data_IF_244245699554
#
_entry.id   IF_244245699554
#
_cell.length_a   1.000
_cell.length_b   1.000
_cell.length_c   1.000
_cell.angle_alpha   90.00
_cell.angle_beta   90.00
_cell.angle_gamma   90.00
#
_symmetry.space_group_name_H-M   'P 1'
#
loop_
_entity.id
_entity.type
_entity.pdbx_description
1 polymer ?
#
# COMPACT_ATOMS: atom_id res chain seq x y z
N UNK A 1 20.48 -19.98 -0.33
CA UNK A 1 19.90 -18.82 -0.06
C UNK A 1 19.20 -19.36 1.07
N UNK A 2 18.84 -18.78 2.10
CA UNK A 2 17.67 -19.19 2.61
C UNK A 2 16.54 -17.90 2.57
N UNK A 3 15.26 -18.93 2.35
CA UNK A 3 13.77 -17.60 2.23
C UNK A 3 13.78 -16.77 2.99
N UNK A 4 14.73 -17.20 4.31
CA UNK A 4 14.97 -16.11 5.57
C UNK A 4 15.55 -14.42 5.14
N UNK A 5 16.22 -14.11 3.56
CA UNK A 5 16.72 -13.59 3.74
C UNK A 5 16.21 -12.57 2.62
N UNK A 6 14.57 -12.27 2.71
CA UNK A 6 14.04 -11.14 2.06
C UNK A 6 13.83 -10.09 2.89
N UNK A 7 14.61 -9.20 2.79
CA UNK A 7 14.74 -7.96 3.36
C UNK A 7 13.46 -7.17 2.84
N UNK A 8 12.40 -7.22 3.45
CA UNK A 8 11.08 -6.55 3.27
C UNK A 8 11.88 -4.75 3.57
N UNK A 9 11.36 -3.94 2.58
CA UNK A 9 11.84 -2.50 2.49
C UNK A 9 10.77 -1.99 3.61
N UNK A 10 11.65 -0.83 4.72
CA UNK A 10 10.28 -0.45 5.65
C UNK A 10 11.13 1.13 6.30
N UNK A 11 10.02 1.56 6.83
CA UNK A 11 10.05 3.03 6.85
C UNK A 11 9.33 3.32 7.81
N UNK A 12 9.55 3.60 8.61
CA UNK A 12 8.68 4.67 10.25
C UNK A 12 8.63 5.69 9.76
N UNK A 13 6.76 6.02 9.93
CA UNK A 13 6.45 7.60 9.52
C UNK A 13 6.17 7.86 10.74
N UNK A 14 6.60 8.88 11.05
CA UNK A 14 5.98 9.66 12.06
C UNK A 14 4.68 10.72 12.30
N UNK A 15 4.02 10.48 13.13
CA UNK A 15 2.99 11.05 13.05
C UNK A 15 2.99 11.89 14.23
N UNK A 16 3.52 13.07 13.99
CA UNK A 16 3.06 14.41 15.26
C UNK A 16 1.64 14.96 15.23
N UNK A 17 1.62 14.57 16.71
CA UNK A 17 0.45 15.07 17.09
C UNK A 17 0.18 16.41 17.51
N UNK A 18 -1.11 16.95 17.06
CA UNK A 18 -0.86 18.46 17.16
C UNK A 18 -1.35 19.27 18.82
N UNK A 19 -1.76 18.00 19.95
CA UNK A 19 -1.30 17.62 21.02
C UNK A 19 -0.03 18.12 21.61
N UNK A 20 0.17 18.87 22.61
CA UNK A 20 1.58 19.02 23.45
C UNK A 20 1.85 18.24 23.75
N UNK A 21 0.95 17.09 24.86
CA UNK A 21 1.10 16.14 26.16
C UNK A 21 1.54 15.21 25.22
N UNK A 22 0.65 14.58 24.30
CA UNK A 22 0.78 13.03 23.39
C UNK A 22 2.28 12.61 22.68
N UNK A 23 3.16 12.01 23.17
CA UNK A 23 3.64 11.65 22.56
C UNK A 23 3.59 11.10 20.98
N UNK A 24 4.98 11.68 19.76
CA UNK A 24 4.63 10.80 18.58
C UNK A 24 4.60 9.49 18.39
N UNK A 25 3.74 9.37 17.58
CA UNK A 25 2.87 8.28 17.17
C UNK A 25 4.27 7.73 15.98
N UNK A 26 4.82 6.51 15.91
CA UNK A 26 5.77 5.92 15.15
C UNK A 26 5.06 4.64 14.37
N UNK A 27 4.53 5.05 13.37
CA UNK A 27 4.20 4.01 12.67
C UNK A 27 4.89 3.03 11.73
N UNK A 28 5.45 1.53 11.68
CA UNK A 28 6.19 0.95 10.81
C UNK A 28 5.54 1.03 9.44
N UNK A 29 5.49 0.90 8.14
CA UNK A 29 4.75 0.74 6.71
C UNK A 29 6.14 -0.18 6.20
N UNK A 30 5.65 -0.96 5.67
CA UNK A 30 6.14 -2.04 4.78
C UNK A 30 5.84 -2.26 3.52
N UNK A 31 6.66 -2.53 2.46
CA UNK A 31 6.28 -3.20 1.02
C UNK A 31 5.93 -4.51 1.25
N UNK A 32 4.50 -4.22 0.33
CA UNK A 32 3.96 -5.32 0.22
C UNK A 32 4.37 -6.78 0.21
N UNK A 33 4.18 -7.40 0.21
CA UNK A 33 4.42 -8.77 0.30
C UNK A 33 3.52 -9.54 -0.85
N UNK A 34 3.64 -11.04 -1.47
CA UNK A 34 2.97 -11.74 -2.57
C UNK A 34 2.08 -12.42 -1.75
N UNK A 35 1.86 -12.41 -0.20
CA UNK A 35 0.33 -12.67 0.46
C UNK A 35 -0.24 -11.97 0.29
N UNK A 36 0.35 -10.07 1.09
CA UNK A 36 -0.72 -9.29 0.64
C UNK A 36 -1.32 -8.42 -0.57
N UNK A 37 -0.70 -9.04 -1.28
CA UNK A 37 -1.33 -9.09 -2.90
C UNK A 37 -2.20 -10.15 -2.69
N UNK A 38 -2.17 -11.55 -3.07
CA UNK A 38 -3.13 -12.27 -2.84
C UNK A 38 -4.37 -11.83 -1.94
N UNK A 39 -4.54 -11.30 -0.66
CA UNK A 39 -4.99 -10.70 0.19
C UNK A 39 -6.11 -9.69 -0.24
N UNK A 40 -5.29 -8.71 -1.38
CA UNK A 40 -5.78 -7.57 -1.55
C UNK A 40 -6.57 -8.24 -2.73
N UNK A 41 -6.11 -8.93 -3.52
CA UNK A 41 -6.55 -9.57 -4.69
C UNK A 41 -7.85 -10.11 -4.61
N UNK A 42 -8.19 -11.20 -3.44
CA UNK A 42 -9.24 -12.08 -3.09
C UNK A 42 -10.24 -10.96 -2.51
N UNK A 43 -10.07 -9.96 -2.04
CA UNK A 43 -11.03 -8.62 -1.42
C UNK A 43 -11.54 -7.88 -2.37
N UNK A 44 -9.98 -7.04 -3.15
CA UNK A 44 -10.60 -6.05 -4.18
C UNK A 44 -9.99 -5.88 -5.94
N UNK A 45 -10.07 -7.63 -6.01
CA UNK A 45 -9.95 -7.65 -7.51
C UNK A 45 -10.05 -6.68 -8.78
N UNK A 46 -11.13 -6.11 -8.77
CA UNK A 46 -11.96 -5.44 -9.50
C UNK A 46 -11.30 -4.06 -9.50
N UNK A 47 -11.31 -2.91 -8.33
CA UNK A 47 -10.28 -2.39 -7.91
C UNK A 47 -8.80 -2.01 -7.97
N UNK A 48 -8.29 -3.29 -7.94
CA UNK A 48 -6.87 -3.49 -8.00
C UNK A 48 -6.93 -3.64 -9.57
N UNK A 49 -7.46 -4.01 -10.80
CA UNK A 49 -7.21 -4.26 -12.29
C UNK A 49 -7.26 -2.50 -12.22
N UNK A 50 -8.35 -2.02 -12.07
CA UNK A 50 -8.86 -0.66 -12.25
C UNK A 50 -7.34 0.41 -11.92
N UNK A 51 -6.58 0.21 -10.48
CA UNK A 51 -5.88 0.95 -10.52
C UNK A 51 -4.67 0.48 -11.48
N UNK A 52 -4.00 -0.35 -11.25
CA UNK A 52 -3.52 -0.83 -12.13
C UNK A 52 -3.52 -0.42 -13.87
N UNK A 53 -4.53 -0.60 -14.54
CA UNK A 53 -4.95 -0.33 -15.89
C UNK A 53 -5.04 1.06 -16.16
N UNK A 54 -5.60 1.99 -14.93
CA UNK A 54 -5.79 3.56 -15.56
C UNK A 54 -4.37 3.97 -15.31
N UNK A 55 -3.55 3.16 -14.14
CA UNK A 55 -1.90 4.03 -13.50
C UNK A 55 -0.90 3.43 -13.86
N UNK A 56 -0.82 2.41 -14.70
CA UNK A 56 -0.20 1.95 -15.79
C UNK A 56 1.49 2.53 -16.55
N UNK A 57 0.79 4.09 -16.58
CA UNK A 57 1.37 4.99 -17.17
C UNK A 57 1.56 6.09 -15.83
N UNK A 58 1.32 6.15 -14.96
CA UNK A 58 1.88 6.56 -13.99
C UNK A 58 2.53 6.40 -12.77
N UNK A 59 3.42 7.80 -12.08
CA UNK A 59 4.52 6.87 -11.30
C UNK A 59 3.84 7.11 -9.96
N UNK A 60 3.30 5.64 -9.08
CA UNK A 60 2.21 5.44 -7.73
C UNK A 60 3.74 6.35 -6.56
N UNK A 61 5.18 6.68 -7.13
CA UNK A 61 5.18 7.46 -5.60
C UNK A 61 4.65 8.76 -5.91
N UNK A 62 4.15 9.13 -6.55
CA UNK A 62 3.22 10.28 -6.51
C UNK A 62 2.27 10.76 -5.82
N UNK A 63 2.04 11.53 -4.41
CA UNK A 63 1.27 12.13 -3.65
C UNK A 63 -0.32 12.06 -4.00
N UNK A 64 -0.43 12.62 -5.16
CA UNK A 64 -1.22 13.12 -6.33
C UNK A 64 -2.19 11.29 -6.85
N UNK A 65 -1.19 10.44 -6.89
CA UNK A 65 -2.44 9.59 -7.27
C UNK A 65 -2.46 8.72 -6.32
N UNK A 66 -2.08 8.54 -5.27
CA UNK A 66 -2.35 8.09 -3.25
C UNK A 66 -3.39 9.00 -3.14
N UNK A 67 -3.62 10.13 -3.52
CA UNK A 67 -5.03 10.90 -3.17
C UNK A 67 -5.73 10.74 -3.96
N UNK A 68 -5.83 10.29 -5.26
CA UNK A 68 -6.93 9.75 -5.85
C UNK A 68 -7.49 8.25 -5.95
N UNK A 69 -6.16 7.63 -5.61
CA UNK A 69 -6.71 5.87 -5.28
C UNK A 69 -7.57 5.82 -3.53
N UNK A 70 -6.84 7.08 -2.67
CA UNK A 70 -8.15 7.10 -1.33
C UNK A 70 -8.99 7.41 -1.94
N UNK A 71 -8.65 8.29 -2.38
CA UNK A 71 -10.60 9.14 -2.81
C UNK A 71 -11.56 8.62 -3.80
N UNK A 72 -11.46 7.47 -4.48
CA UNK A 72 -11.60 6.39 -5.43
C UNK A 72 -12.00 5.35 -4.74
N UNK A 73 -11.42 4.62 -3.91
CA UNK A 73 -11.47 3.17 -2.88
C UNK A 73 -10.73 3.54 -2.00
N UNK A 74 -11.57 4.07 -0.96
CA UNK A 74 -11.05 4.67 0.46
C UNK A 74 -10.44 3.16 1.15
N UNK A 75 -11.39 1.89 0.83
CA UNK A 75 -11.59 0.89 1.45
C UNK A 75 -10.52 -0.23 1.02
N UNK A 76 -9.95 -0.08 -0.16
CA UNK A 76 -8.73 -0.41 -0.59
C UNK A 76 -7.49 -0.26 -0.11
N UNK A 77 -7.53 1.56 -0.12
CA UNK A 77 -6.55 1.81 0.21
C UNK A 77 -6.06 1.68 1.80
N UNK A 78 -7.42 1.44 2.31
CA UNK A 78 -7.08 1.18 3.90
C UNK A 78 -6.46 -0.31 3.90
N UNK A 79 -6.70 -1.09 3.04
CA UNK A 79 -6.74 -2.46 3.24
C UNK A 79 -5.11 -2.47 2.75
N UNK A 80 -4.57 -1.74 1.73
CA UNK A 80 -3.03 -1.54 1.32
C UNK A 80 -2.46 -0.98 2.32
N UNK A 81 -2.48 -0.10 3.23
CA UNK A 81 -2.17 0.12 4.49
C UNK A 81 -1.82 -1.00 5.89
N UNK A 82 -3.20 -1.27 6.10
CA UNK A 82 -3.20 -2.40 6.93
C UNK A 82 -2.08 -3.66 6.67
N UNK A 83 -2.45 -4.09 5.37
CA UNK A 83 -1.03 -5.10 4.81
C UNK A 83 0.02 -4.43 5.06
N UNK A 84 0.43 -3.04 4.79
CA UNK A 84 1.97 -2.61 4.28
C UNK A 84 2.70 -2.03 6.32
N UNK A 85 1.42 -2.19 7.05
CA UNK A 85 1.30 -1.84 8.37
C UNK A 85 1.92 -3.78 9.21
N UNK A 86 1.33 -4.45 8.36
CA UNK A 86 1.43 -5.62 8.81
C UNK A 86 0.40 -5.82 9.82
N UNK A 87 -0.66 -5.39 9.82
CA UNK A 87 -1.93 -5.32 10.50
C UNK A 87 -3.47 -5.37 10.12
N UNK A 88 -3.31 -6.75 9.51
CA UNK A 88 -4.60 -6.70 8.56
C UNK A 88 -5.52 -5.89 9.06
N UNK A 89 -6.15 -6.54 10.17
CA UNK A 89 -7.41 -6.39 11.10
C UNK A 89 -7.51 -5.08 11.22
N UNK A 90 -6.32 -4.13 11.02
CA UNK A 90 -6.47 -2.29 11.61
C UNK A 90 -7.36 -1.71 10.16
N UNK A 91 -7.77 -2.36 9.57
CA UNK A 91 -8.48 -1.54 8.59
C UNK A 91 -9.57 -0.47 8.63
N UNK A 92 -10.33 -0.58 9.92
CA UNK A 92 -11.20 0.09 9.97
C UNK A 92 -10.59 1.17 10.99
N UNK A 93 -9.70 1.21 11.42
CA UNK A 93 -8.53 2.08 12.47
C UNK A 93 -7.90 2.91 11.51
N UNK A 94 -7.56 2.24 10.45
CA UNK A 94 -6.90 3.35 9.23
C UNK A 94 -7.73 4.09 8.47
N UNK A 95 -8.81 3.64 8.13
CA UNK A 95 -10.09 4.39 7.73
C UNK A 95 -10.29 5.95 8.94
N UNK A 96 -10.00 5.88 9.72
CA UNK A 96 -10.73 6.68 10.68
C UNK A 96 -9.41 7.85 11.46
N UNK A 97 -8.32 7.12 10.72
CA UNK A 97 -7.06 8.14 10.65
C UNK A 97 -7.07 9.53 9.92
N UNK A 98 -7.09 10.46 10.17
CA UNK A 98 -6.62 12.02 9.34
C UNK A 98 -6.26 11.52 8.30
N UNK A 99 -7.08 12.22 6.84
CA UNK A 99 -6.60 11.98 5.56
C UNK A 99 -4.93 12.02 5.65
N UNK A 100 -4.78 13.25 5.73
CA UNK A 100 -3.10 13.85 5.66
C UNK A 100 -1.96 12.28 5.83
N UNK A 101 -2.49 11.73 6.28
CA UNK A 101 -1.38 10.30 7.38
C UNK A 101 -2.27 9.46 6.47
N UNK A 102 -2.98 8.98 6.19
CA UNK A 102 -3.68 8.06 4.82
C UNK A 102 -3.18 7.81 3.92
N UNK A 103 -2.84 9.57 3.35
CA UNK A 103 -2.06 9.74 2.53
C UNK A 103 -0.58 8.99 2.51
N UNK A 104 -0.11 9.65 3.76
CA UNK A 104 0.99 9.40 3.70
C UNK A 104 2.13 8.26 3.81
N UNK A 105 1.50 7.19 4.73
CA UNK A 105 0.92 5.59 4.85
C UNK A 105 1.04 5.06 3.31
N UNK A 106 -0.12 4.96 2.35
CA UNK A 106 -0.48 4.56 1.44
C UNK A 106 0.87 5.11 0.71
N UNK A 107 0.82 6.15 0.42
CA UNK A 107 2.60 7.02 -0.35
C UNK A 107 3.41 6.18 -0.12
N UNK A 108 4.05 5.91 1.20
CA UNK A 108 4.97 5.24 1.98
C UNK A 108 4.79 3.62 1.65
N UNK A 109 3.86 2.69 1.48
CA UNK A 109 3.89 1.47 1.18
C UNK A 109 4.09 1.38 -0.22
N UNK A 110 3.21 2.60 -0.92
CA UNK A 110 3.43 2.13 -2.63
C UNK A 110 4.56 2.54 -3.02
N UNK A 111 6.07 3.26 -2.36
CA UNK A 111 7.25 3.68 -2.89
C UNK A 111 8.08 2.47 -2.09
N UNK A 112 8.03 1.69 -1.55
CA UNK A 112 8.63 0.62 -0.60
C UNK A 112 8.25 -0.78 -2.04
N UNK A 113 6.74 -0.63 -2.27
CA UNK A 113 6.46 -2.32 -2.61
C UNK A 113 6.71 -2.09 -4.42
N UNK A 114 6.91 -0.53 -4.49
CA UNK A 114 7.41 -0.77 -6.56
C UNK A 114 8.47 0.82 -6.51
N UNK A 115 9.53 0.24 -5.70
CA UNK A 115 10.79 0.99 -5.65
C UNK A 115 11.15 1.57 -7.27
N UNK A 116 11.23 0.92 -7.98
CA UNK A 116 11.05 1.32 -9.83
C UNK A 116 9.97 1.57 -10.38
N UNK A 117 9.29 1.82 -9.72
CA UNK A 117 8.11 2.58 -10.20
C UNK A 117 7.05 1.48 -10.46
N UNK A 118 5.68 1.55 -10.68
CA UNK A 118 4.54 0.59 -10.93
C UNK A 118 5.07 -0.03 -12.21
N UNK A 119 4.91 1.07 -13.22
CA UNK A 119 4.86 0.11 -14.94
C UNK A 119 6.42 -0.55 -14.46
N UNK A 120 7.46 -0.87 -14.13
CA UNK A 120 8.35 -1.72 -14.35
C UNK A 120 8.17 -2.98 -13.38
N UNK A 121 7.30 -2.57 -12.09
CA UNK A 121 7.32 -3.40 -11.23
C UNK A 121 5.74 -4.37 -12.17
N UNK A 122 4.91 -3.82 -12.30
CA UNK A 122 4.10 -4.36 -12.99
C UNK A 122 4.76 -5.58 -13.77
N UNK A 123 5.57 -4.72 -15.00
CA UNK A 123 5.99 -5.46 -15.80
C UNK A 123 6.45 -7.44 -15.46
N UNK A 124 7.27 -6.84 -14.07
CA UNK A 124 7.61 -7.96 -13.84
C UNK A 124 6.36 -9.04 -13.02
N UNK A 125 5.42 -8.40 -12.39
CA UNK A 125 4.57 -8.97 -11.18
C UNK A 125 3.60 -9.27 -12.09
N UNK A 126 3.03 -8.73 -13.57
CA UNK A 126 2.28 -9.29 -14.00
C UNK A 126 1.61 -10.31 -14.33
N UNK A 127 2.83 -11.27 -14.95
CA UNK A 127 2.54 -12.49 -15.21
C UNK A 127 2.01 -13.01 -13.79
N UNK A 128 2.25 -12.97 -12.61
CA UNK A 128 2.30 -13.72 -11.47
C UNK A 128 0.38 -12.98 -10.69
N UNK A 129 0.50 -11.66 -10.92
CA UNK A 129 -0.91 -10.75 -11.13
C UNK A 129 -1.97 -12.01 -12.01
N UNK A 130 -1.48 -11.48 -13.03
CA UNK A 130 -2.60 -12.15 -14.12
C UNK A 130 -2.72 -13.81 -13.76
N UNK A 131 -1.95 -14.73 -13.02
CA UNK A 131 -2.32 -16.05 -12.84
C UNK A 131 -3.26 -15.96 -11.44
N UNK A 132 -2.90 -15.23 -10.70
CA UNK A 132 -3.76 -14.94 -9.74
C UNK A 132 -5.01 -14.42 -9.71
N UNK A 133 -5.26 -13.30 -11.21
CA UNK A 133 -6.58 -12.94 -11.26
C UNK A 133 -7.31 -13.76 -12.46
N UNK A 134 -6.81 -14.93 -12.89
CA UNK A 134 -7.36 -16.12 -13.74
C UNK A 134 -8.29 -17.01 -12.64
N UNK A 135 -8.23 -17.34 -11.39
CA UNK A 135 -8.86 -17.55 -10.39
C UNK A 135 -10.00 -17.01 -10.08
#
# INVERSE_FOLDING_TARGET
MSLLDIIIPYRTVVINQSIAEKSAVSIDAFGLNTEDFVYLVDGYKTVLASIFLRNAKEDLKNIETSKEILGSFPEFAAACVACGCRQRDAQEYIRQLPFPIQIELLSTIFELTFPEGLKKSLEKLMPTILQLLKK
#
